data_IF_179343461416
#
_entry.id   IF_179343461416
#
_cell.length_a   1.000
_cell.length_b   1.000
_cell.length_c   1.000
_cell.angle_alpha   90.00
_cell.angle_beta   90.00
_cell.angle_gamma   90.00
#
_symmetry.space_group_name_H-M   'P 1'
#
loop_
_entity.id
_entity.type
_entity.pdbx_description
1 polymer ?
#
# COMPACT_ATOMS: atom_id res chain seq x y z
N UNK A 1 6.35 -20.13 -10.33
CA UNK A 1 7.15 -19.60 -10.22
C UNK A 1 7.89 -18.90 -10.97
N UNK A 2 8.06 -19.16 -12.33
CA UNK A 2 8.64 -18.10 -13.21
C UNK A 2 8.18 -16.93 -13.57
N UNK A 3 6.69 -16.29 -12.97
CA UNK A 3 6.31 -15.04 -13.22
C UNK A 3 6.62 -14.21 -12.12
N UNK A 4 6.93 -14.92 -11.05
CA UNK A 4 7.58 -13.85 -9.78
C UNK A 4 8.98 -13.42 -9.74
N UNK A 5 9.99 -14.82 -10.12
CA UNK A 5 11.45 -14.28 -10.49
C UNK A 5 11.43 -13.58 -11.11
N UNK A 6 10.72 -13.79 -12.92
CA UNK A 6 11.08 -12.94 -13.67
C UNK A 6 10.71 -11.16 -13.60
N UNK A 7 9.74 -11.01 -12.34
CA UNK A 7 9.09 -10.15 -12.03
C UNK A 7 10.34 -9.19 -11.00
N UNK A 8 10.47 -9.95 -10.00
CA UNK A 8 11.72 -9.27 -8.78
C UNK A 8 13.02 -8.86 -9.93
N UNK A 9 13.48 -9.94 -10.79
CA UNK A 9 14.50 -9.48 -11.31
C UNK A 9 14.50 -8.20 -12.51
N UNK A 10 13.25 -7.98 -12.98
CA UNK A 10 13.28 -6.54 -13.73
C UNK A 10 12.85 -5.12 -13.30
N UNK A 11 12.04 -5.40 -11.55
CA UNK A 11 11.54 -4.04 -11.15
C UNK A 11 12.72 -3.89 -10.08
N UNK A 12 13.65 -4.99 -9.36
CA UNK A 12 14.23 -5.04 -7.98
C UNK A 12 15.65 -5.10 -7.99
N UNK A 13 16.24 -5.66 -9.35
CA UNK A 13 17.89 -5.90 -9.37
C UNK A 13 18.22 -6.86 -9.40
N UNK A 14 17.62 -7.15 -8.40
CA UNK A 14 17.74 -8.96 -7.49
C UNK A 14 16.55 -9.91 -7.12
N UNK A 15 16.86 -11.35 -6.84
CA UNK A 15 15.97 -12.00 -6.92
C UNK A 15 16.42 -12.05 -5.06
N UNK A 16 15.20 -11.65 -4.27
CA UNK A 16 15.11 -12.32 -3.20
C UNK A 16 14.32 -13.84 -3.01
N UNK A 17 14.84 -14.73 -2.62
CA UNK A 17 14.55 -16.23 -2.31
C UNK A 17 13.30 -16.44 -1.82
N UNK A 18 12.47 -16.85 -1.94
CA UNK A 18 10.69 -16.87 -1.19
C UNK A 18 11.19 -16.78 0.36
N UNK A 19 11.97 -17.62 0.88
CA UNK A 19 12.42 -17.65 2.58
C UNK A 19 12.40 -16.77 2.78
N UNK A 20 13.59 -15.68 2.37
CA UNK A 20 13.90 -14.34 2.81
C UNK A 20 12.76 -13.70 2.69
N UNK A 21 11.89 -13.66 1.42
CA UNK A 21 10.51 -12.59 1.96
C UNK A 21 9.48 -12.89 2.72
N UNK A 22 9.27 -14.25 3.28
CA UNK A 22 8.85 -14.68 4.42
C UNK A 22 9.20 -14.15 5.90
N UNK A 23 10.67 -14.74 5.67
CA UNK A 23 11.27 -13.80 6.84
C UNK A 23 11.01 -12.48 7.02
N UNK A 24 11.08 -12.14 5.85
CA UNK A 24 10.71 -10.05 5.89
C UNK A 24 9.24 -10.06 6.46
N UNK A 25 8.27 -10.38 6.30
CA UNK A 25 7.02 -10.52 7.11
C UNK A 25 6.63 -10.93 8.21
N UNK A 26 7.29 -12.10 8.54
CA UNK A 26 7.16 -12.46 9.77
C UNK A 26 7.93 -11.44 10.83
N UNK A 27 8.74 -10.73 10.54
CA UNK A 27 9.61 -10.02 11.41
C UNK A 27 8.80 -8.54 11.55
N UNK A 28 7.68 -8.13 10.64
CA UNK A 28 7.05 -6.98 10.64
C UNK A 28 6.17 -7.00 12.11
N UNK A 29 6.48 -6.08 13.45
CA UNK A 29 5.88 -5.36 14.98
C UNK A 29 4.29 -4.58 14.43
N UNK A 30 3.57 -4.82 15.34
CA UNK A 30 2.81 -4.10 15.32
C UNK A 30 3.10 -2.30 15.52
N UNK A 31 4.25 -2.35 16.23
CA UNK A 31 5.27 -0.88 16.25
C UNK A 31 5.30 -0.60 14.49
N UNK A 32 5.82 -1.23 13.83
CA UNK A 32 6.24 -0.76 12.86
C UNK A 32 4.80 -0.48 11.75
N UNK A 33 3.82 -0.97 11.85
CA UNK A 33 2.69 -0.68 11.26
C UNK A 33 2.56 0.22 11.59
N UNK A 34 2.16 1.02 12.96
CA UNK A 34 1.98 1.92 13.48
C UNK A 34 2.93 3.08 12.78
N UNK A 35 3.95 3.06 12.89
CA UNK A 35 4.78 4.13 12.32
C UNK A 35 4.88 4.27 10.99
N UNK A 36 4.51 2.91 10.20
CA UNK A 36 4.53 3.36 8.88
C UNK A 36 2.91 4.12 8.75
N UNK A 37 2.04 3.48 9.53
CA UNK A 37 0.61 3.97 9.04
C UNK A 37 0.95 6.00 9.55
N UNK A 38 1.84 6.16 10.34
CA UNK A 38 1.38 7.67 10.34
C UNK A 38 2.27 8.46 9.50
N UNK A 39 3.12 7.84 8.87
CA UNK A 39 4.25 8.17 7.81
C UNK A 39 3.40 8.57 6.24
N UNK A 40 2.11 7.82 5.92
CA UNK A 40 1.79 7.77 5.03
C UNK A 40 -0.10 7.66 4.52
N UNK A 41 -0.50 7.73 6.00
CA UNK A 41 -1.91 7.68 6.12
C UNK A 41 -2.07 9.37 6.63
N UNK A 42 -1.73 10.30 5.97
CA UNK A 42 -1.96 11.45 6.05
C UNK A 42 -3.17 12.34 5.70
N UNK A 43 -3.99 13.28 5.59
CA UNK A 43 -5.19 13.72 5.08
C UNK A 43 -4.90 14.34 3.99
N UNK A 44 -3.50 15.00 3.51
CA UNK A 44 -2.68 15.60 2.49
C UNK A 44 -2.63 14.42 1.44
N UNK A 45 -2.42 13.02 1.31
CA UNK A 45 -2.19 12.16 0.72
C UNK A 45 -3.25 11.72 0.06
N UNK A 46 -4.27 11.71 0.71
CA UNK A 46 -6.08 10.90 0.58
C UNK A 46 -6.33 11.74 -0.98
N UNK A 47 -6.79 11.01 -2.02
CA UNK A 47 -8.00 11.29 -3.34
C UNK A 47 -8.49 10.51 -3.58
N UNK A 48 -9.76 10.95 -4.15
CA UNK A 48 -11.15 10.33 -4.24
C UNK A 48 -11.56 10.75 -5.78
N UNK A 49 -11.62 9.42 -6.57
CA UNK A 49 -12.11 10.30 -8.03
C UNK A 49 -13.35 9.48 -7.68
N UNK A 50 -14.98 10.54 -7.82
CA UNK A 50 -15.98 9.64 -7.89
C UNK A 50 -17.15 10.08 -9.47
N UNK A 51 -17.38 9.13 -10.08
CA UNK A 51 -17.74 8.82 -11.28
C UNK A 51 -19.11 8.60 -11.19
N UNK A 52 -20.65 9.32 -11.43
CA UNK A 52 -21.93 9.40 -11.71
C UNK A 52 -22.57 10.31 -11.50
N UNK A 53 -23.76 10.64 -11.48
CA UNK A 53 -24.83 11.69 -11.74
C UNK A 53 -24.56 12.22 -10.12
N UNK A 54 -25.28 13.62 -10.32
CA UNK A 54 -24.98 14.45 -9.46
C UNK A 54 -25.16 14.27 -7.98
N UNK A 55 -24.35 14.20 -6.89
CA UNK A 55 -25.76 14.21 -5.62
C UNK A 55 -24.51 13.47 -4.75
N UNK A 56 -23.46 12.33 -5.36
CA UNK A 56 -22.35 11.85 -4.42
C UNK A 56 -21.10 12.62 -3.36
N UNK A 57 -20.74 13.52 -4.18
CA UNK A 57 -19.54 14.44 -4.42
C UNK A 57 -18.97 14.70 -2.53
N UNK A 58 -21.02 15.37 -1.92
CA UNK A 58 -20.28 15.93 -0.55
C UNK A 58 -20.23 15.26 0.68
N UNK A 59 -21.11 13.71 0.53
CA UNK A 59 -20.94 12.64 1.11
C UNK A 59 -19.37 12.18 0.98
N UNK A 60 -19.08 11.61 -0.14
CA UNK A 60 -17.71 11.19 0.24
C UNK A 60 -16.15 12.11 0.36
N UNK A 61 -16.58 13.40 0.06
CA UNK A 61 -15.78 14.10 0.34
C UNK A 61 -15.24 14.04 2.09
N UNK A 62 -16.43 13.81 2.70
CA UNK A 62 -16.39 13.73 4.31
C UNK A 62 -15.67 12.47 4.03
N UNK A 63 -15.17 11.76 3.61
CA UNK A 63 -14.42 10.44 4.38
C UNK A 63 -13.07 10.74 4.13
N UNK A 64 -12.65 11.61 3.59
CA UNK A 64 -11.27 12.23 3.19
C UNK A 64 -10.52 12.33 4.51
N UNK A 65 -10.67 11.63 5.54
CA UNK A 65 -10.01 12.01 6.84
C UNK A 65 -9.67 10.96 7.81
N UNK A 66 -8.23 10.85 8.20
CA UNK A 66 -7.46 9.62 8.60
C UNK A 66 -7.40 10.52 10.39
#
# INVERSE_FOLDING_TARGET
MASWLGAQELLQGSVSTPDKVVGYLDAVEPADIARVAKSFLSDESIRLAVVGPRGGEKTLAGMLRF
#
